data_IF_996033304208
#
_entry.id   IF_996033304208
#
_cell.length_a   1.000
_cell.length_b   1.000
_cell.length_c   1.000
_cell.angle_alpha   90.00
_cell.angle_beta   90.00
_cell.angle_gamma   90.00
#
_symmetry.space_group_name_H-M   'P 1'
#
loop_
_entity.id
_entity.type
_entity.pdbx_description
1 polymer ?
#
# COMPACT_ATOMS: atom_id res chain seq x y z
N UNK A 1 4.91 -11.66 0.25
CA UNK A 1 5.09 -10.92 -0.57
C UNK A 1 5.39 -9.61 -0.38
N UNK A 2 6.16 -8.72 -1.05
CA UNK A 2 6.00 -7.49 -0.49
C UNK A 2 4.63 -6.57 -0.56
N UNK A 3 3.70 -6.95 -1.33
CA UNK A 3 2.50 -6.42 -1.44
C UNK A 3 1.64 -6.41 -0.07
N UNK A 4 1.94 -7.52 0.65
CA UNK A 4 1.02 -8.41 1.20
C UNK A 4 1.72 -7.77 2.91
N UNK A 5 3.11 -7.52 2.70
CA UNK A 5 3.51 -5.99 3.58
C UNK A 5 2.94 -5.60 3.67
N UNK A 6 3.15 -4.76 2.43
CA UNK A 6 2.51 -2.98 2.75
C UNK A 6 0.86 -3.22 2.80
N UNK A 7 0.41 -4.02 2.70
CA UNK A 7 -1.12 -4.16 2.79
C UNK A 7 -1.34 -4.89 4.60
N UNK A 8 -0.59 -5.51 4.98
CA UNK A 8 -0.36 -5.37 6.73
C UNK A 8 -0.28 -4.13 7.78
N UNK A 9 0.90 -3.69 7.21
CA UNK A 9 1.10 -2.41 7.57
C UNK A 9 0.08 -1.80 7.31
N UNK A 10 -0.59 -0.93 6.05
CA UNK A 10 -1.76 -0.45 5.72
C UNK A 10 -3.01 -0.77 6.84
N UNK A 11 -3.10 -2.21 7.50
CA UNK A 11 -4.10 -2.44 7.93
C UNK A 11 -3.67 -2.73 9.38
N UNK A 12 -2.72 -2.71 9.83
CA UNK A 12 -1.79 -2.29 11.44
C UNK A 12 -1.90 -1.44 11.92
N UNK A 13 -2.94 -0.90 12.89
CA UNK A 13 -3.16 0.40 13.79
C UNK A 13 -1.91 1.10 14.40
N UNK A 14 -1.42 0.43 14.48
CA UNK A 14 0.40 0.94 14.71
C UNK A 14 1.35 1.32 13.76
N UNK A 15 0.85 0.97 12.28
CA UNK A 15 1.72 1.36 11.73
C UNK A 15 1.28 2.85 10.85
N UNK A 16 2.41 3.66 11.20
CA UNK A 16 1.57 4.89 10.82
C UNK A 16 2.49 5.67 9.25
N UNK A 17 1.33 5.23 8.35
CA UNK A 17 1.89 5.17 7.08
C UNK A 17 1.28 6.84 6.82
N UNK A 18 2.01 7.80 6.99
CA UNK A 18 2.09 9.04 6.69
C UNK A 18 1.82 9.45 5.07
N UNK A 19 2.89 8.42 4.15
CA UNK A 19 3.23 8.40 3.01
C UNK A 19 3.11 7.18 1.90
N UNK A 20 1.89 6.96 1.30
CA UNK A 20 1.79 5.84 0.65
C UNK A 20 3.14 6.22 -0.68
N UNK A 21 3.67 7.00 -1.62
CA UNK A 21 4.55 6.98 -1.75
C UNK A 21 5.60 6.65 -1.18
N UNK A 22 6.15 7.78 -0.04
CA UNK A 22 7.65 7.10 1.01
C UNK A 22 7.28 5.47 0.97
N UNK A 23 6.35 4.98 1.11
CA UNK A 23 6.12 3.11 1.54
C UNK A 23 6.39 2.71 0.24
N UNK A 24 5.61 2.77 -1.29
CA UNK A 24 6.25 2.82 -1.94
C UNK A 24 7.07 2.39 -2.31
N UNK A 25 7.74 3.53 -2.50
CA UNK A 25 9.75 3.35 -2.74
C UNK A 25 10.46 2.94 -1.60
N UNK A 26 10.28 2.27 -0.58
CA UNK A 26 11.00 2.06 0.41
C UNK A 26 10.51 0.19 0.18
N UNK A 27 9.49 -0.41 -0.22
CA UNK A 27 9.41 -1.31 -0.99
C UNK A 27 10.16 -1.97 -2.09
N UNK A 28 10.36 -0.87 -2.80
CA UNK A 28 11.06 -0.79 -3.93
C UNK A 28 10.18 -1.02 -5.48
N UNK A 29 9.20 0.10 -4.99
CA UNK A 29 8.57 0.55 -6.39
C UNK A 29 8.42 1.88 -6.43
N UNK A 30 8.95 1.77 -7.69
CA UNK A 30 9.22 3.66 -8.25
C UNK A 30 8.64 4.22 -8.54
N UNK A 31 7.36 3.39 -9.45
CA UNK A 31 6.33 4.13 -9.48
C UNK A 31 4.34 3.96 -9.15
N UNK A 32 4.09 5.14 -8.22
CA UNK A 32 3.07 4.68 -7.77
C UNK A 32 1.88 4.36 -8.22
N UNK A 33 1.57 4.49 -9.84
CA UNK A 33 0.70 4.01 -10.78
C UNK A 33 1.21 2.12 -10.72
N UNK A 34 2.28 2.13 -11.41
CA UNK A 34 2.27 0.44 -11.50
C UNK A 34 2.12 -0.29 -9.64
N UNK A 35 2.47 0.26 -9.20
CA UNK A 35 2.37 -0.37 -7.58
C UNK A 35 0.80 -0.56 -7.32
N UNK A 36 -0.10 0.52 -7.46
CA UNK A 36 -1.56 0.98 -7.39
C UNK A 36 -2.28 -0.32 -7.85
N UNK A 37 -1.55 -0.68 -9.53
CA UNK A 37 -2.10 -1.36 -10.86
C UNK A 37 -2.09 -2.38 -9.73
N UNK A 38 -0.55 -3.18 -9.68
CA UNK A 38 -0.34 -4.53 -9.10
C UNK A 38 -1.00 -5.19 -7.55
N UNK A 39 -1.42 -3.58 -6.91
CA UNK A 39 -1.96 -4.17 -5.42
C UNK A 39 -3.70 -4.03 -5.95
N UNK A 40 -4.30 -3.79 -7.10
CA UNK A 40 -5.47 -3.79 -7.23
C UNK A 40 -5.62 -5.38 -7.71
N UNK A 41 -4.79 -5.91 -8.98
CA UNK A 41 -4.45 -6.92 -9.32
C UNK A 41 -4.34 -7.68 -8.37
N UNK A 42 -3.48 -8.05 -7.36
CA UNK A 42 -3.52 -8.81 -6.66
C UNK A 42 -4.62 -8.90 -5.37
N UNK A 43 -5.31 -7.79 -4.81
CA UNK A 43 -6.04 -7.86 -3.68
C UNK A 43 -7.24 -7.46 -4.40
N UNK A 44 -7.82 -6.59 -5.37
CA UNK A 44 -8.95 -6.51 -5.49
C UNK A 44 -9.76 -4.46 -5.36
N UNK A 45 -8.37 -4.25 -4.48
CA UNK A 45 -8.55 -2.70 -3.90
C UNK A 45 -7.22 -2.00 -4.22
N UNK A 46 -7.65 -0.76 -4.33
CA UNK A 46 -6.51 0.16 -4.51
C UNK A 46 -6.11 0.49 -2.80
N UNK A 47 -4.33 0.70 -2.58
CA UNK A 47 -3.31 0.51 -1.51
C UNK A 47 -4.09 1.87 -0.59
N UNK A 48 -4.34 3.12 -1.52
CA UNK A 48 -5.31 4.21 -0.77
C UNK A 48 -6.17 3.99 -0.16
N UNK A 49 -7.81 3.18 -0.84
CA UNK A 49 -8.25 2.86 -0.45
C UNK A 49 -8.66 1.71 1.44
N UNK A 50 -7.81 1.21 0.81
CA UNK A 50 -7.06 0.22 2.12
C UNK A 50 -6.64 0.89 3.24
N UNK A 51 -5.98 1.96 3.48
CA UNK A 51 -5.57 3.26 3.99
C UNK A 51 -6.55 4.41 4.47
N UNK A 52 -7.10 4.63 3.28
CA UNK A 52 -8.84 5.13 3.56
C UNK A 52 -9.72 4.66 4.49
N UNK A 53 -9.96 3.15 4.18
CA UNK A 53 -11.29 2.57 4.76
C UNK A 53 -10.48 2.65 6.56
N UNK A 54 -9.44 3.20 6.98
CA UNK A 54 -8.86 2.91 8.59
C UNK A 54 -8.36 4.71 9.02
N UNK A 55 -8.91 5.94 8.11
CA UNK A 55 -9.41 6.67 8.41
C UNK A 55 -10.40 7.42 8.84
#
# INVERSE_FOLDING_TARGET
>A
LRLERIRACLEDPGCRVRNLTELALDFGFAHLGRFAEQYRRQFGELPSETLRRRA
#
